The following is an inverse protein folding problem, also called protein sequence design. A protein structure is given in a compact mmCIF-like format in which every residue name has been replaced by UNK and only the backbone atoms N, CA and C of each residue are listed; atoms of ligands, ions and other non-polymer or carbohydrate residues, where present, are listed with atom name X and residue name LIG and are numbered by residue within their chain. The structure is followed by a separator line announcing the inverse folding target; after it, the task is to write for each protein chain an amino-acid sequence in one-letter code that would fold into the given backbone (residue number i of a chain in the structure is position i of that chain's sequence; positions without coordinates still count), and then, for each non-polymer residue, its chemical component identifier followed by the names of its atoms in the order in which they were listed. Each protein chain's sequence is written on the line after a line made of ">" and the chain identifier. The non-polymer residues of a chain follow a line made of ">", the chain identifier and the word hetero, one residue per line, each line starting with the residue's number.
data_IF_231690072494
#
_entry.id   IF_231690072494
#
_cell.length_a   1.000
_cell.length_b   1.000
_cell.length_c   1.000
_cell.angle_alpha   90.00
_cell.angle_beta   90.00
_cell.angle_gamma   90.00
#
_symmetry.space_group_name_H-M   'P 1'
#
loop_
_entity.id
_entity.type
_entity.pdbx_description
1 polymer ?
#
# COMPACT_ATOMS: atom_id res chain seq x y z
N UNK A 1 -36.34 20.66 -15.35
CA UNK A 1 -37.72 20.70 -13.80
C UNK A 1 -36.38 20.54 -12.80
N UNK A 2 -37.70 21.08 -11.80
CA UNK A 2 -36.59 21.04 -10.68
C UNK A 2 -36.67 19.46 -10.13
N UNK A 3 -37.34 18.57 -10.36
CA UNK A 3 -37.42 17.02 -10.50
C UNK A 3 -35.83 16.77 -11.12
N UNK A 4 -35.68 17.42 -11.93
CA UNK A 4 -34.50 16.59 -12.92
C UNK A 4 -32.97 17.42 -12.41
N UNK A 5 -32.96 18.24 -11.76
CA UNK A 5 -31.70 19.03 -10.92
C UNK A 5 -31.95 18.26 -9.65
N UNK A 6 -32.75 18.20 -8.76
CA UNK A 6 -32.76 17.31 -7.69
C UNK A 6 -32.13 15.93 -7.62
N UNK A 7 -32.65 15.28 -8.98
CA UNK A 7 -32.01 13.69 -9.17
C UNK A 7 -30.28 13.80 -9.59
N UNK A 8 -29.73 14.53 -10.17
CA UNK A 8 -28.31 15.16 -10.45
C UNK A 8 -27.81 15.23 -9.17
N UNK A 9 -28.18 16.31 -8.46
CA UNK A 9 -27.62 16.73 -7.42
C UNK A 9 -27.49 15.81 -6.14
N UNK A 10 -28.76 14.28 -6.26
CA UNK A 10 -28.37 12.96 -5.29
C UNK A 10 -27.14 12.35 -6.01
N UNK A 11 -27.37 11.89 -7.21
CA UNK A 11 -26.39 10.98 -7.92
C UNK A 11 -24.84 11.75 -8.05
N UNK A 12 -24.62 13.35 -7.90
CA UNK A 12 -23.37 13.71 -8.00
C UNK A 12 -22.83 13.55 -6.47
N UNK A 13 -24.13 13.79 -5.27
CA UNK A 13 -23.14 13.72 -4.10
C UNK A 13 -23.32 12.04 -3.78
N UNK A 14 -23.87 11.56 -4.13
CA UNK A 14 -23.36 9.78 -3.88
C UNK A 14 -22.21 9.12 -4.68
N UNK A 15 -21.90 10.08 -5.67
CA UNK A 15 -20.28 9.23 -6.18
C UNK A 15 -19.47 10.15 -5.68
N UNK A 16 -19.18 11.40 -5.16
CA UNK A 16 -18.47 11.76 -4.48
C UNK A 16 -17.84 10.95 -2.98
N UNK A 17 -19.43 10.71 -2.53
CA UNK A 17 -19.17 9.53 -0.72
C UNK A 17 -18.29 8.31 -1.37
N UNK A 18 -18.52 7.81 -2.67
CA UNK A 18 -18.37 6.49 -2.70
C UNK A 18 -16.74 6.72 -2.83
N UNK A 19 -16.69 8.06 -3.91
CA UNK A 19 -14.76 7.98 -4.07
C UNK A 19 -14.04 8.55 -2.97
N UNK A 20 -14.66 9.28 -1.86
CA UNK A 20 -14.20 9.33 -0.73
C UNK A 20 -14.15 8.06 0.23
N UNK A 21 -15.03 7.56 0.00
CA UNK A 21 -14.83 5.88 0.78
C UNK A 21 -13.72 4.96 0.44
N UNK A 22 -13.52 4.95 -1.33
CA UNK A 22 -12.21 3.73 -2.11
C UNK A 22 -11.06 4.62 -0.92
N UNK A 23 -10.85 5.88 -1.25
CA UNK A 23 -9.69 6.74 -1.03
C UNK A 23 -9.24 6.30 0.58
N UNK A 24 -10.38 6.24 1.64
CA UNK A 24 -10.28 6.11 2.96
C UNK A 24 -9.71 4.85 3.07
N UNK A 25 -10.34 3.93 2.40
CA UNK A 25 -10.49 2.66 2.76
C UNK A 25 -8.52 2.20 1.95
N UNK A 26 -8.24 2.79 1.10
CA UNK A 26 -6.92 2.48 0.78
C UNK A 26 -6.00 3.17 1.67
N UNK A 27 -6.34 4.70 2.27
CA UNK A 27 -5.62 4.81 3.25
C UNK A 27 -4.91 4.30 4.12
N UNK A 28 -6.44 3.88 5.06
CA UNK A 28 -6.35 2.48 5.98
C UNK A 28 -5.76 1.66 5.83
N UNK A 29 -5.97 0.67 4.38
CA UNK A 29 -5.19 -0.16 4.17
C UNK A 29 -3.55 0.46 4.06
N UNK A 30 -3.08 1.03 3.73
CA UNK A 30 -1.68 1.02 3.08
C UNK A 30 -1.44 1.38 4.35
N UNK A 31 -1.79 2.26 5.93
CA UNK A 31 -1.52 2.57 7.29
C UNK A 31 -0.95 0.87 7.54
N UNK A 32 -1.87 -0.12 7.86
CA UNK A 32 -2.15 -1.05 8.39
C UNK A 32 -0.94 -2.09 8.01
N UNK A 33 -0.38 -1.86 6.72
CA UNK A 33 0.64 -2.52 5.70
C UNK A 33 1.99 -2.12 6.78
N UNK A 34 2.17 -0.56 6.76
CA UNK A 34 3.20 0.39 6.95
C UNK A 34 3.54 -0.32 8.51
N UNK A 35 2.43 -0.27 9.12
CA UNK A 35 2.25 -0.78 10.95
C UNK A 35 2.93 -1.87 11.04
N UNK A 36 2.49 -2.27 10.24
CA UNK A 36 2.39 -3.96 10.34
C UNK A 36 4.32 -4.45 10.36
N UNK A 37 4.68 -3.48 9.06
CA UNK A 37 6.12 -3.81 8.93
C UNK A 37 7.02 -3.08 9.80
N UNK A 38 6.34 -2.00 10.62
CA UNK A 38 7.26 -1.21 11.57
C UNK A 38 7.26 -2.36 12.63
N UNK A 39 6.42 -3.02 12.93
CA UNK A 39 6.14 -3.72 14.30
C UNK A 39 7.12 -4.87 13.95
N UNK A 40 7.45 -5.11 13.07
CA UNK A 40 8.19 -6.82 12.63
C UNK A 40 9.56 -6.00 12.94
N UNK A 41 10.11 -4.91 12.84
CA UNK A 41 11.12 -4.34 12.17
C UNK A 41 11.14 -3.95 14.11
N UNK A 42 10.89 -3.38 14.53
CA UNK A 42 11.09 -2.86 16.60
C UNK A 42 10.85 -4.29 16.79
N UNK A 43 10.32 -5.63 16.86
CA UNK A 43 9.95 -6.76 17.41
C UNK A 43 11.53 -7.59 17.44
N UNK A 44 12.18 -7.64 15.92
CA UNK A 44 13.50 -7.76 15.56
C UNK A 44 14.26 -7.29 16.51
N UNK A 45 14.47 -5.69 16.62
CA UNK A 45 15.58 -5.03 16.74
C UNK A 45 15.66 -5.30 18.24
N UNK A 46 14.77 -5.80 18.99
CA UNK A 46 14.27 -6.66 20.56
C UNK A 46 15.03 -8.24 20.19
N UNK A 47 14.81 -8.97 19.60
CA UNK A 47 14.92 -10.00 20.01
C UNK A 47 15.48 -10.31 18.29
N UNK A 48 16.86 -10.21 17.73
CA UNK A 48 17.82 -11.15 16.38
C UNK A 48 17.01 -12.57 16.42
N UNK A 49 16.98 -12.77 16.92
CA UNK A 49 17.10 -14.61 17.13
C UNK A 49 15.40 -15.41 16.28
N UNK A 50 14.38 -14.26 16.83
CA UNK A 50 13.21 -14.49 16.51
C UNK A 50 12.92 -14.71 15.25
N UNK A 51 11.89 -15.46 14.76
CA UNK A 51 10.98 -15.16 13.62
C UNK A 51 10.53 -14.10 13.88
N UNK A 52 10.16 -13.62 12.18
CA UNK A 52 9.13 -12.91 11.68
C UNK A 52 7.39 -13.33 11.75
N UNK A 53 6.31 -12.74 11.47
CA UNK A 53 5.16 -12.94 11.31
C UNK A 53 5.17 -14.01 9.85
N UNK A 54 6.13 -13.84 9.00
CA UNK A 54 5.92 -14.81 7.76
C UNK A 54 6.86 -15.43 7.56
N UNK A 55 7.32 -15.83 9.03
CA UNK A 55 8.69 -16.79 8.68
C UNK A 55 9.77 -16.67 8.62
N UNK A 56 10.66 -15.79 8.18
CA UNK A 56 12.10 -15.16 7.84
C UNK A 56 12.18 -14.96 9.08
N UNK A 57 13.64 -15.38 9.36
CA UNK A 57 14.59 -14.97 10.39
C UNK A 57 14.59 -13.65 10.85
N UNK A 58 14.75 -12.79 12.16
CA UNK A 58 14.93 -11.45 11.87
C UNK A 58 16.55 -11.55 11.80
N UNK A 59 18.11 -11.81 11.95
CA UNK A 59 18.78 -11.90 11.45
C UNK A 59 19.27 -12.22 9.83
N UNK A 60 18.24 -12.43 9.29
CA UNK A 60 18.67 -12.51 7.81
C UNK A 60 17.56 -11.46 6.72
N UNK A 61 18.12 -11.21 5.56
CA UNK A 61 17.28 -10.37 4.71
C UNK A 61 16.36 -10.84 4.53
N UNK A 62 15.09 -9.78 4.79
CA UNK A 62 13.87 -10.21 4.40
C UNK A 62 13.63 -10.38 2.97
N UNK A 63 12.45 -11.16 2.11
CA UNK A 63 12.00 -10.56 1.24
C UNK A 63 10.41 -10.49 1.02
N UNK A 64 10.28 -9.37 0.14
CA UNK A 64 9.24 -8.42 -0.01
C UNK A 64 7.82 -9.41 -0.70
N UNK A 65 8.19 -10.54 -1.43
CA UNK A 65 7.66 -11.54 -1.71
C UNK A 65 6.60 -12.26 -0.40
N UNK A 66 7.40 -12.77 0.15
CA UNK A 66 6.91 -13.24 1.40
C UNK A 66 6.54 -12.75 2.40
N UNK A 67 6.65 -11.48 2.59
CA UNK A 67 5.38 -10.32 3.40
C UNK A 67 4.50 -10.25 2.63
N UNK A 68 4.41 -10.07 1.50
CA UNK A 68 2.84 -9.67 0.08
C UNK A 68 1.94 -10.82 0.40
N UNK A 69 3.12 -12.22 -0.01
CA UNK A 69 2.43 -13.52 0.28
C UNK A 69 1.30 -13.75 1.94
N UNK A 70 1.82 -13.11 2.87
CA UNK A 70 1.74 -13.78 4.12
C UNK A 70 0.25 -12.65 4.86
N UNK A 71 0.61 -11.49 3.67
CA UNK A 71 -0.73 -10.43 3.56
C UNK A 71 -1.74 -10.95 3.25
N UNK A 72 -1.88 -11.12 2.49
CA UNK A 72 -2.21 -11.92 1.31
C UNK A 72 -3.37 -13.16 1.97
N UNK A 73 -3.11 -14.01 2.15
CA UNK A 73 -3.32 -15.50 3.05
C UNK A 73 -4.11 -14.84 4.45
N UNK A 74 -3.41 -13.93 4.94
CA UNK A 74 -3.99 -13.76 6.45
C UNK A 74 -5.12 -12.56 6.81
N UNK A 75 -5.25 -11.82 5.96
CA UNK A 75 -6.01 -10.22 5.66
C UNK A 75 -6.76 -10.58 4.68
N UNK A 76 -8.00 -10.61 4.86
CA UNK A 76 -9.08 -10.66 3.67
C UNK A 76 -9.72 -9.08 3.57
N UNK A 77 -8.17 -8.39 2.88
CA UNK A 77 -8.28 -7.02 2.10
C UNK A 77 -8.57 -7.07 0.87
N UNK A 78 -9.36 -6.26 0.25
CA UNK A 78 -9.82 -6.01 -1.10
C UNK A 78 -9.60 -4.68 -1.65
N UNK A 79 -8.89 -4.85 -2.95
CA UNK A 79 -8.80 -3.27 -3.57
C UNK A 79 -10.44 -3.12 -3.99
N UNK A 80 -10.49 -1.89 -3.29
CA UNK A 80 -11.73 -1.17 -3.56
C UNK A 80 -12.76 -0.27 -4.95
N UNK A 81 -10.99 -0.48 -5.89
CA UNK A 81 -11.37 0.00 -7.10
C UNK A 81 -11.51 -0.75 -7.69
N UNK A 82 -10.80 -2.05 -7.81
CA UNK A 82 -10.97 -3.52 -8.41
C UNK A 82 -10.90 -4.46 -7.74
N UNK A 83 -11.70 -5.45 -7.54
CA UNK A 83 -11.86 -6.74 -6.61
C UNK A 83 -11.35 -7.35 -7.37
N UNK A 84 -10.82 -7.43 -8.34
CA UNK A 84 -10.05 -8.61 -9.11
C UNK A 84 -8.76 -8.60 -8.87
N UNK A 85 -7.87 -7.43 -8.71
CA UNK A 85 -6.91 -7.22 -8.32
C UNK A 85 -6.63 -7.02 -7.28
N UNK A 86 -5.10 -7.68 -7.20
CA UNK A 86 -4.52 -8.27 -5.22
C UNK A 86 -4.65 -6.43 -4.89
N UNK A 87 -4.99 -6.83 -3.21
CA UNK A 87 -4.61 -5.24 -3.00
C UNK A 87 -3.17 -4.84 -2.50
N UNK A 88 -2.30 -5.75 -2.76
CA UNK A 88 -1.12 -6.06 -2.17
C UNK A 88 -0.42 -6.51 -3.45
N UNK A 89 1.14 -6.09 -4.00
CA UNK A 89 1.69 -6.50 -4.66
C UNK A 89 3.38 -5.99 -4.50
N UNK A 90 4.15 -6.90 -4.56
CA UNK A 90 5.94 -6.36 -4.99
C UNK A 90 5.65 -5.52 -6.03
N UNK A 91 6.92 -4.76 -6.24
CA UNK A 91 7.18 -3.77 -7.03
C UNK A 91 8.83 -3.06 -6.84
N UNK A 92 9.66 -3.31 -8.37
CA UNK A 92 10.84 -3.05 -8.26
C UNK A 92 10.84 -1.54 -7.45
N UNK A 93 9.97 -0.31 -7.70
CA UNK A 93 10.01 0.90 -7.09
C UNK A 93 8.59 1.49 -6.93
N UNK A 94 8.04 1.47 -5.97
CA UNK A 94 6.99 1.54 -5.55
C UNK A 94 6.65 2.94 -5.42
N UNK A 95 7.59 4.01 -5.95
CA UNK A 95 7.75 5.51 -5.93
C UNK A 95 7.18 5.84 -7.57
N UNK A 96 7.44 4.96 -8.22
CA UNK A 96 6.79 4.95 -9.53
C UNK A 96 5.19 4.48 -9.52
N UNK A 97 4.84 3.58 -8.84
CA UNK A 97 3.69 3.19 -8.88
C UNK A 97 2.69 4.22 -7.99
N UNK A 98 3.55 4.97 -6.84
CA UNK A 98 2.38 5.69 -6.36
C UNK A 98 2.24 6.67 -7.04
N UNK A 99 3.90 7.26 -7.65
CA UNK A 99 3.15 8.73 -8.11
C UNK A 99 2.70 9.05 -9.18
N UNK A 100 2.36 7.68 -10.03
CA UNK A 100 2.02 7.44 -11.45
C UNK A 100 3.08 8.60 -12.43
N UNK A 101 4.24 7.73 -13.01
CA UNK A 101 5.25 8.73 -13.74
C UNK A 101 4.20 8.56 -15.28
N UNK A 102 4.50 9.70 -16.15
CA UNK A 102 4.03 9.51 -17.30
C UNK A 102 4.29 8.51 -17.84
N UNK A 103 3.80 7.75 -19.18
CA UNK A 103 3.50 6.80 -19.26
C UNK A 103 3.57 5.13 -19.14
N UNK A 104 3.44 5.47 -17.69
CA UNK A 104 2.98 3.77 -16.64
C UNK A 104 1.72 3.74 -16.02
N UNK A 105 0.86 2.56 -16.50
CA UNK A 105 0.05 2.40 -15.70
C UNK A 105 -0.27 2.23 -14.51
N UNK A 106 -0.56 2.93 -13.97
CA UNK A 106 -0.91 2.81 -11.69
C UNK A 106 -1.73 2.18 -11.72
N UNK A 107 -2.22 0.96 -11.45
CA UNK A 107 -3.71 1.22 -10.90
C UNK A 107 -4.03 1.47 -9.44
N UNK A 108 -4.43 2.03 -9.43
CA UNK A 108 -5.46 2.41 -8.30
C UNK A 108 -5.65 1.58 -7.00
N UNK A 109 -4.81 1.98 -5.91
CA UNK A 109 -5.71 1.14 -4.70
C UNK A 109 -4.66 0.11 -4.28
N UNK A 110 -3.57 -0.44 -5.42
CA UNK A 110 -2.72 -1.26 -5.16
C UNK A 110 -1.88 -0.95 -4.23
N UNK A 111 -1.02 -1.62 -3.25
CA UNK A 111 -0.19 -1.02 -2.42
C UNK A 111 1.09 -2.35 -2.25
N UNK A 112 2.27 -1.21 -2.91
CA UNK A 112 3.68 -1.75 -3.81
C UNK A 112 3.94 -2.32 -2.78
N UNK A 113 5.20 -2.72 -2.28
CA UNK A 113 6.21 -3.17 -1.36
C UNK A 113 7.39 -3.45 -2.27
N UNK A 114 8.18 -3.01 -1.84
CA UNK A 114 9.52 -3.30 -2.16
C UNK A 114 10.98 -2.83 -0.70
N UNK A 115 11.81 -4.09 -1.13
CA UNK A 115 13.11 -3.95 -0.24
C UNK A 115 14.17 -3.71 -1.10
N UNK A 116 14.91 -2.54 -0.70
CA UNK A 116 16.46 -2.27 -1.24
C UNK A 116 17.37 -2.70 0.07
N UNK A 117 17.98 -3.53 -0.30
CA UNK A 117 18.90 -3.76 1.09
C UNK A 117 20.24 -3.03 0.66
N UNK A 118 21.01 -2.76 1.58
CA UNK A 118 22.26 -1.65 1.22
C UNK A 118 23.79 -2.96 1.29
N UNK A 119 24.30 -3.02 0.53
CA UNK A 119 25.27 -3.73 -0.06
C UNK A 119 26.48 -3.88 1.51
N UNK A 120 26.51 -2.75 2.09
CA UNK A 120 27.67 -2.28 3.00
C UNK A 120 27.23 -2.47 4.74
N UNK A 121 26.13 -2.56 5.01
CA UNK A 121 25.98 -2.69 6.24
C UNK A 121 24.03 -3.73 6.22
N UNK A 122 24.42 -4.68 7.20
CA UNK A 122 23.03 -5.22 7.46
C UNK A 122 21.56 -4.57 7.59
N UNK A 123 21.54 -3.72 7.35
CA UNK A 123 20.31 -2.79 6.78
C UNK A 123 19.32 -3.11 5.59
N UNK A 124 18.06 -2.89 5.70
CA UNK A 124 17.30 -2.46 4.09
C UNK A 124 16.43 -1.55 4.76
N UNK A 125 16.27 -0.95 2.95
CA UNK A 125 15.12 0.20 2.99
C UNK A 125 13.89 -0.35 2.84
N UNK A 126 12.41 -0.15 3.36
CA UNK A 126 11.21 -0.82 3.19
C UNK A 126 10.29 0.29 2.13
N UNK A 127 9.75 0.51 1.46
CA UNK A 127 9.05 1.23 0.33
C UNK A 127 7.98 0.83 0.51
N UNK A 128 6.59 1.48 0.50
CA UNK A 128 5.40 1.25 0.49
C UNK A 128 4.69 2.03 0.03
N UNK A 129 4.20 2.06 -1.20
CA UNK A 129 3.28 3.08 -1.94
C UNK A 129 2.27 2.87 -2.47
N UNK A 130 1.08 3.89 -2.84
CA UNK A 130 0.44 3.37 -3.45
C UNK A 130 -0.31 4.35 -4.05
N UNK A 131 -1.10 4.58 -5.26
CA UNK A 131 -2.14 5.58 -5.57
C UNK A 131 -3.33 5.64 -4.83
N UNK A 132 -3.90 6.42 -4.43
CA UNK A 132 -5.35 6.37 -3.95
C UNK A 132 -6.31 6.79 -4.46
N UNK A 133 -6.19 7.82 -5.40
CA UNK A 133 -6.78 8.22 -6.43
C UNK A 133 -6.66 8.86 -8.32
N UNK A 134 -6.71 9.04 -8.86
CA UNK A 134 -6.28 10.25 -9.98
C UNK A 134 -6.72 11.39 -10.10
N UNK A 135 -5.28 12.70 -10.48
CA UNK A 135 -4.34 11.77 -11.18
C UNK A 135 -3.47 11.57 -9.89
N UNK A 136 -2.43 10.38 -9.35
CA UNK A 136 -1.71 9.93 -8.84
C UNK A 136 -1.03 11.04 -8.26
N UNK A 137 -0.34 11.83 -9.27
CA UNK A 137 1.18 12.76 -8.98
C UNK A 137 0.40 13.69 -7.81
N UNK A 138 -1.13 13.95 -8.39
CA UNK A 138 -1.10 15.27 -7.19
C UNK A 138 -1.29 14.86 -5.62
N UNK A 139 -1.24 16.27 -5.17
CA UNK A 139 -0.63 16.20 -3.47
C UNK A 139 -1.91 15.50 -3.07
N UNK A 140 -1.54 14.16 -1.79
CA UNK A 140 -2.96 13.39 -1.37
C UNK A 140 -3.78 12.74 -2.12
N UNK A 141 -3.04 12.54 -3.35
CA UNK A 141 -3.51 11.23 -4.27
C UNK A 141 -2.92 9.96 -3.77
N UNK A 142 -1.49 10.09 -3.51
CA UNK A 142 -0.60 9.11 -3.14
C UNK A 142 -0.37 9.19 -1.40
N UNK A 143 0.26 7.75 -1.17
CA UNK A 143 0.98 7.75 0.09
C UNK A 143 2.10 6.52 -0.62
N UNK A 144 3.13 7.35 0.05
CA UNK A 144 4.77 6.73 0.49
C UNK A 144 5.65 6.63 1.11
N UNK A 145 5.54 5.72 1.81
CA UNK A 145 6.22 5.60 3.24
C UNK A 145 7.63 5.03 2.88
N UNK A 146 8.47 4.98 3.94
CA UNK A 146 10.03 4.74 3.77
C UNK A 146 10.09 4.04 5.32
N UNK A 147 10.23 2.53 5.45
CA UNK A 147 11.04 1.87 6.69
C UNK A 147 12.46 1.37 6.81
N UNK A 148 12.87 1.68 7.75
CA UNK A 148 14.20 1.53 7.54
C UNK A 148 14.52 0.46 8.79
N UNK A 149 15.34 -0.79 8.82
CA UNK A 149 15.93 -1.99 9.36
C UNK A 149 17.11 -2.51 9.42
#
# INVERSE_FOLDING_TARGET
>A
SLFYVFVMLIWTASTRSSVLKKANDIKSNHKMIVELVNDEINKCSSNKDRLTSWGENCSSLWNSSKIVKYMLDNFKLNNPYNIQKPLIQTSQDPRIQAEGKAGQSTDKGIIFVSENNFESEAGSEWIIGTCIKSPCVAAGNNELVSAYR
#
